data_IF_702694380170
#
_entry.id   IF_702694380170
#
_cell.length_a   1.000
_cell.length_b   1.000
_cell.length_c   1.000
_cell.angle_alpha   90.00
_cell.angle_beta   90.00
_cell.angle_gamma   90.00
#
_symmetry.space_group_name_H-M   'P 1'
#
loop_
_entity.id
_entity.type
_entity.pdbx_description
1 polymer ?
#
# COMPACT_ATOMS: atom_id res chain seq x y z
N UNK A 1 -3.81 8.27 -13.91
CA UNK A 1 -3.57 7.30 -13.01
C UNK A 1 -4.55 5.93 -13.42
N UNK A 2 -3.84 4.98 -13.21
CA UNK A 2 -4.86 3.54 -13.74
C UNK A 2 -4.20 2.95 -12.83
N UNK A 3 -5.71 2.06 -12.25
CA UNK A 3 -6.18 1.27 -11.42
C UNK A 3 -5.81 0.03 -11.98
N UNK A 4 -5.65 -0.94 -11.38
CA UNK A 4 -5.63 -2.51 -11.80
C UNK A 4 -6.29 -3.30 -10.22
N UNK A 5 -7.16 -4.08 -10.38
CA UNK A 5 -7.41 -5.39 -8.72
C UNK A 5 -6.91 -6.44 -9.21
N UNK A 6 -5.63 -7.08 -8.56
CA UNK A 6 -5.16 -8.45 -8.62
C UNK A 6 -6.11 -9.79 -8.15
N UNK A 7 -6.41 -9.19 -6.83
CA UNK A 7 -7.66 -10.09 -5.63
C UNK A 7 -7.94 -9.16 -5.29
N UNK A 8 -9.35 -9.84 -5.03
CA UNK A 8 -10.66 -9.17 -4.34
C UNK A 8 -10.94 -9.88 -3.79
N UNK A 9 -10.71 -10.03 -2.19
CA UNK A 9 -11.27 -11.20 -1.14
C UNK A 9 -12.91 -10.49 -0.32
N UNK A 10 -14.02 -11.36 -0.57
CA UNK A 10 -14.82 -10.73 0.07
C UNK A 10 -15.00 -11.06 1.66
N UNK A 11 -15.25 -9.37 2.33
CA UNK A 11 -15.66 -10.15 3.84
C UNK A 11 -16.67 -9.93 3.77
N UNK A 12 -17.52 -9.73 5.77
CA UNK A 12 -18.49 -9.35 5.81
C UNK A 12 -19.48 -8.16 5.06
N UNK A 13 -18.10 -7.24 5.42
CA UNK A 13 -18.55 -5.79 5.10
C UNK A 13 -17.39 -5.21 4.52
N UNK A 14 -16.49 -5.04 4.45
CA UNK A 14 -15.20 -3.88 3.46
C UNK A 14 -14.49 -5.20 2.35
N UNK A 15 -14.42 -5.65 0.79
CA UNK A 15 -13.46 -6.53 0.41
C UNK A 15 -12.06 -6.00 0.70
N UNK A 16 -11.15 -7.05 1.41
CA UNK A 16 -10.20 -6.69 1.04
C UNK A 16 -9.20 -7.04 -0.58
N UNK A 17 -9.30 -5.81 -1.16
CA UNK A 17 -8.62 -5.21 -2.49
C UNK A 17 -7.16 -5.30 -2.46
N UNK A 18 -6.27 -5.73 -3.41
CA UNK A 18 -5.03 -5.78 -3.53
C UNK A 18 -5.01 -5.49 -4.63
N UNK A 19 -4.95 -3.83 -4.59
CA UNK A 19 -5.68 -3.07 -6.19
C UNK A 19 -3.98 -2.46 -6.34
N UNK A 20 -3.77 -1.93 -7.22
CA UNK A 20 -2.47 -1.60 -7.87
C UNK A 20 -2.60 -0.29 -8.78
N UNK A 21 -2.52 0.94 -8.20
CA UNK A 21 -2.06 2.34 -9.15
C UNK A 21 -1.03 2.66 -9.32
N UNK A 22 -0.95 2.50 -10.52
CA UNK A 22 0.16 3.32 -11.91
C UNK A 22 -0.09 4.94 -11.83
N UNK A 23 1.44 5.43 -11.18
CA UNK A 23 1.23 7.00 -11.16
C UNK A 23 2.68 7.14 -12.01
N UNK A 24 2.61 8.23 -13.08
CA UNK A 24 3.95 8.46 -14.00
C UNK A 24 5.16 9.21 -13.28
N UNK A 25 4.60 9.82 -12.58
CA UNK A 25 5.10 11.02 -11.52
C UNK A 25 6.38 10.32 -10.46
N UNK A 26 5.48 8.75 -10.06
CA UNK A 26 6.23 7.84 -9.18
C UNK A 26 7.55 7.23 -9.07
N UNK A 27 8.69 7.60 -9.11
CA UNK A 27 10.16 7.37 -9.87
C UNK A 27 10.61 6.21 -8.91
N UNK A 28 10.14 5.96 -7.75
CA UNK A 28 10.55 5.18 -6.66
C UNK A 28 9.92 3.87 -7.19
N UNK A 29 10.63 2.48 -6.63
CA UNK A 29 10.49 1.40 -6.64
C UNK A 29 9.44 0.84 -5.42
N UNK A 30 8.12 0.55 -5.93
CA UNK A 30 7.26 0.08 -4.57
C UNK A 30 7.60 -1.00 -4.44
N UNK A 31 6.44 -2.02 -3.97
CA UNK A 31 5.87 -3.41 -3.68
C UNK A 31 5.87 -4.21 -5.24
N UNK A 32 5.24 -3.37 -6.19
CA UNK A 32 4.87 -3.35 -7.63
C UNK A 32 5.98 -3.10 -8.44
N UNK A 33 7.28 -2.64 -8.10
CA UNK A 33 7.72 -1.77 -9.63
C UNK A 33 7.78 -0.70 -9.21
N UNK A 34 8.26 -0.20 -10.12
CA UNK A 34 8.30 1.46 -10.68
C UNK A 34 6.98 2.15 -10.81
N UNK A 35 6.35 3.08 -10.71
CA UNK A 35 5.35 3.66 -10.70
C UNK A 35 4.16 3.21 -10.38
N UNK A 36 4.33 1.75 -9.43
CA UNK A 36 2.94 1.27 -9.19
C UNK A 36 3.09 1.66 -7.65
N UNK A 37 1.94 1.73 -7.07
CA UNK A 37 1.78 1.77 -5.44
C UNK A 37 0.35 0.59 -5.06
N UNK A 38 0.15 0.60 -3.78
CA UNK A 38 -1.49 0.04 -3.23
C UNK A 38 -1.25 1.17 -2.05
N UNK A 39 -2.39 1.03 -1.62
CA UNK A 39 -2.85 1.26 -0.02
C UNK A 39 -2.12 1.10 1.20
N UNK A 40 -2.11 -0.41 0.83
CA UNK A 40 -0.48 -0.82 1.87
C UNK A 40 0.93 -0.06 2.13
N UNK A 41 1.13 0.59 1.32
CA UNK A 41 2.11 1.46 1.28
C UNK A 41 2.52 2.72 1.48
N UNK A 42 1.43 3.43 2.53
CA UNK A 42 1.56 4.64 3.43
C UNK A 42 2.78 3.86 4.57
N UNK A 43 3.47 5.57 4.86
CA UNK A 43 3.91 5.30 5.45
C UNK A 43 5.22 6.72 6.57
N UNK A 44 5.02 6.82 7.72
CA UNK A 44 5.34 8.13 8.26
C UNK A 44 6.90 8.00 8.25
N UNK A 45 7.89 9.09 8.22
CA UNK A 45 8.83 9.82 9.20
C UNK A 45 8.81 10.63 10.37
N UNK A 46 9.21 10.30 11.71
CA UNK A 46 9.19 10.76 12.56
C UNK A 46 10.57 11.56 13.39
N UNK A 47 11.14 12.91 13.44
CA UNK A 47 11.67 13.99 13.83
C UNK A 47 11.38 14.53 15.21
N UNK A 48 12.00 14.83 16.19
CA UNK A 48 11.81 15.51 16.85
C UNK A 48 10.37 15.90 17.29
N UNK A 49 10.51 17.48 16.62
CA UNK A 49 9.56 17.95 16.57
C UNK A 49 8.24 17.97 15.20
N UNK A 50 8.95 16.68 13.91
CA UNK A 50 8.43 16.99 13.17
C UNK A 50 7.72 15.80 12.59
N UNK A 51 6.49 14.96 12.43
CA UNK A 51 5.98 14.11 12.04
C UNK A 51 5.59 14.39 10.49
N UNK A 52 6.26 13.73 9.57
CA UNK A 52 5.55 13.60 7.84
C UNK A 52 5.06 11.89 7.77
N UNK A 53 3.73 12.09 7.02
CA UNK A 53 3.29 11.12 7.04
C UNK A 53 2.88 11.41 5.04
N UNK A 54 3.38 9.92 4.25
CA UNK A 54 2.84 9.85 3.03
C UNK A 54 2.31 8.34 2.69
N UNK A 55 0.89 9.45 2.12
CA UNK A 55 0.02 8.47 2.09
C UNK A 55 0.13 7.43 0.44
N UNK A 56 -0.32 7.22 0.07
CA UNK A 56 -0.57 5.90 -1.35
C UNK A 56 -1.11 6.53 -2.04
N UNK A 57 -2.08 7.70 -1.72
CA UNK A 57 -2.92 8.21 -3.04
C UNK A 57 -1.73 9.45 -3.28
N UNK A 58 -0.35 9.56 -2.94
CA UNK A 58 0.26 11.07 -3.15
C UNK A 58 0.40 12.18 -1.95
N UNK A 59 -0.97 12.25 -1.33
CA UNK A 59 -0.71 12.87 -0.67
C UNK A 59 0.57 12.81 0.60
N UNK A 60 0.78 14.12 0.93
CA UNK A 60 1.54 14.50 2.35
C UNK A 60 1.59 15.39 3.12
N UNK A 61 1.19 14.92 4.41
CA UNK A 61 0.76 15.49 5.47
C UNK A 61 1.76 15.88 6.25
N UNK A 62 2.26 17.23 6.80
CA UNK A 62 3.18 17.55 7.94
C UNK A 62 2.27 18.06 9.33
N UNK A 63 2.96 17.34 10.06
CA UNK A 63 2.89 18.19 11.54
C UNK A 63 3.62 18.52 12.46
N UNK A 64 3.31 19.24 13.28
CA UNK A 64 4.54 19.92 13.88
C UNK A 64 3.76 19.55 15.59
N UNK A 65 5.20 19.58 16.06
CA UNK A 65 5.03 19.42 17.74
C UNK A 65 4.89 20.85 18.26
N UNK A 66 3.36 21.07 18.82
CA UNK A 66 3.60 22.37 19.73
C UNK A 66 2.76 21.57 21.43
N UNK A 67 4.37 22.10 22.43
CA UNK A 67 3.92 21.19 23.42
C UNK A 67 3.63 20.16 23.24
N UNK A 68 2.54 19.46 23.89
CA UNK A 68 1.60 18.25 24.15
C UNK A 68 1.09 17.68 22.88
N UNK A 69 0.80 18.51 21.78
CA UNK A 69 -0.30 18.74 20.39
C UNK A 69 0.46 18.58 19.31
N UNK A 70 0.23 17.65 18.64
CA UNK A 70 0.36 17.37 17.23
C UNK A 70 -0.70 18.34 16.00
N UNK A 71 0.06 19.81 16.04
CA UNK A 71 -0.85 20.77 14.64
C UNK A 71 -0.42 20.08 13.14
N UNK A 72 -0.98 20.13 12.59
CA UNK A 72 -1.55 19.65 11.16
C UNK A 72 -0.82 21.26 10.31
N UNK A 73 0.26 21.35 9.10
CA UNK A 73 0.69 22.31 8.82
C UNK A 73 -0.02 23.01 7.78
N UNK A 74 -1.31 22.16 7.40
CA UNK A 74 -1.99 22.64 6.37
C UNK A 74 -3.24 22.55 7.27
N UNK A 75 -4.01 23.69 7.55
CA UNK A 75 -4.68 24.09 8.24
C UNK A 75 -6.18 23.58 7.46
N UNK A 76 -6.42 23.37 6.02
CA UNK A 76 -7.52 22.46 5.35
C UNK A 76 -7.48 21.25 5.39
N UNK A 77 -6.58 20.81 5.89
CA UNK A 77 -6.21 19.32 5.84
C UNK A 77 -7.24 18.58 6.77
N UNK A 78 -7.72 17.58 6.47
CA UNK A 78 -8.27 16.60 7.24
C UNK A 78 -7.85 15.30 7.26
N UNK A 79 -6.62 15.81 7.45
CA UNK A 79 -5.33 14.84 8.20
C UNK A 79 -5.64 15.24 9.85
N UNK A 80 -5.28 14.39 10.78
CA UNK A 80 -4.70 15.07 12.30
C UNK A 80 -4.65 13.59 13.03
N UNK A 81 -3.15 13.94 14.01
CA UNK A 81 -2.53 12.85 15.04
C UNK A 81 -3.94 13.12 15.65
N UNK A 82 -4.07 11.81 16.11
CA UNK A 82 -5.07 11.32 17.05
C UNK A 82 -4.63 11.13 18.63
N UNK A 83 -3.34 10.04 18.17
CA UNK A 83 -2.40 9.80 19.47
C UNK A 83 -1.05 9.21 19.25
N UNK A 84 -0.15 9.63 19.92
CA UNK A 84 0.93 8.82 20.32
C UNK A 84 1.18 8.23 21.43
N UNK A 85 1.23 7.02 20.98
CA UNK A 85 1.57 5.95 22.37
C UNK A 85 2.83 5.42 22.56
N UNK A 86 3.35 6.78 23.31
CA UNK A 86 5.28 5.90 23.55
C UNK A 86 4.98 4.28 24.20
N UNK A 87 4.68 4.18 24.71
CA UNK A 87 4.26 2.57 25.85
C UNK A 87 4.41 1.74 24.57
N UNK A 88 3.21 1.39 24.09
CA UNK A 88 2.92 0.99 22.60
C UNK A 88 3.93 0.93 21.05
N UNK A 89 4.54 2.07 21.51
CA UNK A 89 5.32 2.60 20.22
C UNK A 89 4.53 2.68 18.74
N UNK A 90 3.52 3.70 18.94
CA UNK A 90 2.00 3.40 17.66
C UNK A 90 2.22 5.18 17.45
N UNK A 91 1.66 5.25 15.85
CA UNK A 91 1.35 6.35 15.56
C UNK A 91 -0.01 6.30 15.44
N UNK A 92 -1.13 6.97 15.71
CA UNK A 92 -2.34 6.88 15.22
C UNK A 92 -3.09 8.17 14.78
N UNK A 93 -3.42 8.12 13.09
CA UNK A 93 -3.39 9.39 12.76
C UNK A 93 -5.24 9.03 11.59
N UNK A 94 -5.47 9.89 12.11
CA UNK A 94 -7.34 10.15 11.45
C UNK A 94 -7.23 10.83 9.97
N UNK A 95 -7.51 10.49 9.10
CA UNK A 95 -7.47 10.95 7.75
C UNK A 95 -9.05 10.79 7.16
N UNK A 96 -9.71 12.20 7.21
CA UNK A 96 -11.10 11.60 6.88
C UNK A 96 -11.73 10.71 7.81
N UNK A 97 -12.36 9.56 7.21
CA UNK A 97 -13.03 8.38 8.11
C UNK A 97 -12.66 6.84 8.16
N UNK A 98 -10.68 7.49 7.78
CA UNK A 98 -9.76 6.07 7.77
C UNK A 98 -9.00 6.23 9.16
N UNK A 99 -8.70 5.80 9.84
CA UNK A 99 -7.70 5.68 11.12
C UNK A 99 -6.66 4.86 10.78
N UNK A 100 -5.03 5.55 10.74
CA UNK A 100 -4.58 4.84 10.02
C UNK A 100 -3.27 4.53 11.38
N UNK A 101 -2.56 3.53 11.56
CA UNK A 101 -1.94 3.53 12.28
C UNK A 101 -0.15 2.79 12.33
N UNK A 102 0.82 3.38 12.81
CA UNK A 102 2.00 3.32 12.06
C UNK A 102 2.52 2.63 13.39
N UNK A 103 3.68 1.93 12.97
CA UNK A 103 4.61 1.69 14.07
C UNK A 103 5.50 2.71 14.12
N UNK A 104 6.20 3.18 15.17
CA UNK A 104 7.60 3.61 15.52
C UNK A 104 8.50 4.19 14.96
N UNK A 105 8.90 3.21 13.82
CA UNK A 105 9.87 2.96 13.18
C UNK A 105 9.39 3.21 11.32
N UNK A 106 7.90 4.25 11.51
CA UNK A 106 7.40 4.69 10.06
C UNK A 106 6.15 3.60 9.42
N UNK A 107 6.92 2.37 9.68
CA UNK A 107 6.12 1.26 8.66
C UNK A 107 4.19 1.48 9.22
N UNK A 108 3.02 1.24 8.41
CA UNK A 108 2.21 1.03 8.51
C UNK A 108 1.73 -0.57 9.30
N UNK A 109 0.94 -0.38 10.09
CA UNK A 109 0.76 -1.34 11.16
C UNK A 109 -0.58 -1.57 10.57
N UNK A 110 -2.15 -0.51 10.93
CA UNK A 110 -2.88 -0.85 10.40
C UNK A 110 -3.55 0.03 9.79
N UNK A 111 -5.01 -0.17 8.70
CA UNK A 111 -5.66 0.61 8.34
C UNK A 111 -7.34 0.28 8.80
N UNK A 112 -7.55 1.50 9.42
CA UNK A 112 -9.46 0.61 9.73
C UNK A 112 -10.12 1.88 9.69
N UNK A 113 -11.29 1.41 9.51
CA UNK A 113 -12.64 2.75 9.21
C UNK A 113 -13.37 3.01 10.40
N UNK A 114 -14.24 3.65 10.64
CA UNK A 114 -14.87 3.95 11.82
C UNK A 114 -15.78 3.32 12.09
N UNK A 115 -15.93 1.64 11.53
CA UNK A 115 -17.43 0.75 11.68
C UNK A 115 -15.74 -0.36 12.44
N UNK A 116 -14.98 0.29 12.54
CA UNK A 116 -13.84 -0.89 13.66
C UNK A 116 -13.30 -1.64 12.63
N UNK A 117 -13.51 -2.24 10.92
CA UNK A 117 -13.44 -3.08 10.01
C UNK A 117 -11.40 -2.71 9.49
N UNK A 118 -11.11 -3.54 9.86
CA UNK A 118 -9.54 -2.80 9.88
C UNK A 118 -8.74 -4.17 8.70
N UNK A 119 -7.19 -3.44 8.23
CA UNK A 119 -6.96 -4.30 7.74
C UNK A 119 -5.00 -4.40 8.82
N UNK A 120 -4.52 -5.52 9.18
CA UNK A 120 -3.54 -5.56 9.58
C UNK A 120 -2.67 -5.97 9.15
N UNK A 121 -1.55 -5.55 8.88
CA UNK A 121 0.21 -5.53 7.76
C UNK A 121 1.19 -6.26 9.42
N UNK A 122 1.27 -7.43 8.97
CA UNK A 122 2.45 -8.22 9.54
C UNK A 122 3.47 -8.29 8.65
N UNK A 123 5.15 -7.97 9.07
CA UNK A 123 5.96 -7.95 8.63
C UNK A 123 6.94 -9.22 8.72
N UNK A 124 7.97 -9.62 8.14
CA UNK A 124 8.91 -10.19 8.06
C UNK A 124 9.97 -10.26 9.20
N UNK A 125 10.06 -10.40 10.12
CA UNK A 125 10.76 -9.80 11.31
C UNK A 125 11.91 -8.73 10.69
N UNK A 126 12.23 -7.85 11.42
CA UNK A 126 12.85 -6.37 11.26
C UNK A 126 12.82 -6.10 10.10
N UNK A 127 12.17 -6.33 9.15
CA UNK A 127 12.31 -5.99 7.50
C UNK A 127 11.27 -4.84 7.13
N UNK A 128 11.13 -4.20 6.22
CA UNK A 128 10.09 -3.55 5.48
C UNK A 128 9.13 -4.05 4.78
N UNK A 129 9.45 -5.84 4.72
CA UNK A 129 8.24 -6.75 3.59
C UNK A 129 7.61 -6.77 4.32
N UNK A 130 6.52 -6.84 4.21
CA UNK A 130 4.79 -7.50 4.73
C UNK A 130 5.11 -8.85 4.29
N UNK A 131 4.66 -9.62 5.52
CA UNK A 131 4.53 -11.37 5.11
C UNK A 131 3.11 -11.62 4.93
N UNK A 132 2.42 -10.56 5.72
CA UNK A 132 0.73 -11.14 5.26
C UNK A 132 -0.08 -9.70 5.89
N UNK A 133 -1.16 -9.73 4.61
CA UNK A 133 -2.16 -8.71 5.63
C UNK A 133 -3.57 -9.62 6.01
N UNK A 134 -3.82 -8.97 7.44
CA UNK A 134 -5.25 -10.00 7.92
C UNK A 134 -6.49 -9.07 7.83
N UNK A 135 -7.31 -9.16 7.82
CA UNK A 135 -8.46 -8.69 7.81
C UNK A 135 -9.07 -8.79 9.10
N UNK A 136 -10.58 -7.91 9.74
CA UNK A 136 -11.00 -8.05 10.62
C UNK A 136 -11.47 -9.15 11.09
N UNK A 137 -12.09 -9.83 9.91
CA UNK A 137 -12.73 -11.67 10.28
C UNK A 137 -11.70 -12.23 10.04
N UNK A 138 -10.50 -12.44 10.39
CA UNK A 138 -8.89 -12.96 10.13
C UNK A 138 -9.11 -13.48 8.93
N UNK A 139 -9.38 -13.07 7.52
CA UNK A 139 -8.73 -13.92 6.23
C UNK A 139 -7.35 -12.87 5.79
N UNK A 140 -6.98 -13.82 5.44
CA UNK A 140 -5.16 -13.71 5.34
C UNK A 140 -4.47 -13.65 3.77
N UNK A 141 -4.28 -12.53 3.47
CA UNK A 141 -3.42 -12.44 2.15
C UNK A 141 -1.92 -12.53 1.71
N UNK A 142 -1.16 -13.54 2.04
CA UNK A 142 0.69 -13.64 2.41
C UNK A 142 0.94 -12.99 0.93
N UNK A 143 2.13 -12.15 0.92
CA UNK A 143 3.23 -11.70 0.18
C UNK A 143 4.52 -12.44 0.24
N UNK A 144 4.85 -12.52 -0.95
CA UNK A 144 6.35 -13.26 -1.07
C UNK A 144 7.02 -12.36 -1.68
N UNK A 145 8.08 -11.10 -1.23
CA UNK A 145 9.02 -10.91 -2.00
C UNK A 145 10.38 -11.28 -2.77
N UNK A 146 10.47 -11.00 -3.94
CA UNK A 146 12.42 -11.82 -4.41
C UNK A 146 12.74 -10.15 -4.65
N UNK A 147 13.70 -9.59 -4.69
CA UNK A 147 14.57 -8.62 -4.78
C UNK A 147 13.79 -7.29 -4.70
N UNK A 148 13.42 -6.91 -3.55
CA UNK A 148 12.28 -6.20 -3.17
C UNK A 148 11.37 -5.88 -3.62
N UNK A 149 11.05 -6.49 -4.72
CA UNK A 149 9.55 -6.46 -5.56
C UNK A 149 8.43 -7.88 -5.17
N UNK A 150 7.41 -7.50 -4.74
CA UNK A 150 6.12 -8.55 -4.43
C UNK A 150 6.38 -9.92 -5.74
N UNK A 151 6.75 -10.75 -5.50
CA UNK A 151 7.32 -12.24 -6.90
C UNK A 151 5.62 -12.46 -6.60
N UNK A 152 5.07 -12.78 -5.49
CA UNK A 152 3.63 -13.46 -6.00
C UNK A 152 2.52 -13.17 -4.46
N UNK A 153 1.43 -13.06 -4.66
CA UNK A 153 0.20 -13.31 -3.81
C UNK A 153 -0.19 -14.05 -3.32
N UNK A 154 -0.56 -14.78 -2.21
CA UNK A 154 -1.75 -16.04 -2.01
C UNK A 154 -2.91 -15.68 -1.14
N UNK A 155 -3.76 -15.81 -1.10
CA UNK A 155 -5.22 -15.64 -0.79
C UNK A 155 -5.59 -17.43 0.71
N UNK A 156 -6.18 -16.71 1.28
CA UNK A 156 -6.60 -18.42 2.19
C UNK A 156 -6.96 -19.15 1.58
N UNK A 157 -7.52 -19.11 0.21
CA UNK A 157 -8.20 -20.15 -0.66
C UNK A 157 -6.84 -21.42 -1.04
N UNK A 158 -5.63 -20.35 -0.82
CA UNK A 158 -4.21 -20.80 -1.53
C UNK A 158 -4.46 -20.74 -3.18
N UNK A 159 -5.18 -19.69 -3.99
CA UNK A 159 -5.01 -18.80 -5.06
C UNK A 159 -3.94 -18.31 -5.38
N UNK A 160 -3.11 -17.93 -6.14
CA UNK A 160 -2.11 -17.47 -5.98
C UNK A 160 -2.05 -16.40 -7.61
N UNK A 161 -1.53 -15.52 -7.19
CA UNK A 161 -1.28 -14.29 -8.13
C UNK A 161 0.16 -13.76 -8.42
N UNK A 162 0.59 -14.05 -9.83
CA UNK A 162 2.27 -14.04 -9.82
C UNK A 162 2.61 -12.91 -10.50
N UNK A 163 3.86 -12.19 -10.53
CA UNK A 163 4.36 -10.99 -10.68
C UNK A 163 5.71 -11.48 -11.11
N UNK A 164 5.87 -11.22 -12.39
CA UNK A 164 7.03 -10.96 -13.11
C UNK A 164 7.53 -9.04 -13.68
N UNK A 165 8.93 -9.24 -13.57
CA UNK A 165 9.63 -8.18 -13.59
C UNK A 165 10.58 -8.21 -14.61
N UNK A 166 10.90 -7.09 -15.63
CA UNK A 166 11.99 -6.74 -15.72
C UNK A 166 13.30 -5.42 -15.53
N UNK A 167 14.17 -5.74 -15.03
CA UNK A 167 14.88 -4.95 -13.68
C UNK A 167 13.58 -4.71 -12.67
N UNK A 168 13.51 -3.49 -12.93
CA UNK A 168 12.17 -2.62 -12.11
C UNK A 168 11.32 -1.95 -12.40
N UNK A 169 10.74 -2.61 -13.72
CA UNK A 169 9.42 -2.88 -14.11
C UNK A 169 8.91 -3.93 -14.26
N UNK A 170 7.31 -3.94 -13.46
CA UNK A 170 6.36 -5.09 -13.80
C UNK A 170 5.78 -4.93 -15.05
N UNK A 171 6.31 -6.13 -15.75
CA UNK A 171 5.96 -6.75 -17.25
C UNK A 171 4.97 -7.61 -17.79
N UNK A 172 4.44 -8.20 -16.16
CA UNK A 172 3.64 -9.40 -16.46
C UNK A 172 2.34 -9.68 -15.09
N UNK A 173 1.54 -9.37 -14.91
CA UNK A 173 0.67 -10.21 -14.19
C UNK A 173 -0.21 -11.23 -14.49
N UNK A 174 -0.20 -12.61 -14.12
CA UNK A 174 -0.47 -14.27 -13.79
C UNK A 174 -2.03 -14.03 -12.79
N UNK A 175 -2.57 -13.93 -13.40
CA UNK A 175 -4.16 -14.27 -12.20
C UNK A 175 -4.42 -15.33 -12.05
N UNK A 176 -5.11 -15.54 -10.65
CA UNK A 176 -5.67 -16.86 -10.33
C UNK A 176 -6.31 -17.79 -11.37
N UNK A 177 -6.71 -16.96 -12.17
CA UNK A 177 -7.41 -18.22 -13.13
C UNK A 177 -6.54 -18.33 -14.64
N UNK A 178 -5.43 -17.89 -14.66
CA UNK A 178 -4.54 -18.33 -15.43
C UNK A 178 -4.26 -17.39 -16.60
N UNK A 179 -5.37 -15.85 -15.80
CA UNK A 179 -5.30 -15.02 -17.29
C UNK A 179 -4.06 -13.82 -17.14
N UNK A 180 -3.39 -13.45 -18.23
CA UNK A 180 -2.15 -12.43 -17.88
C UNK A 180 -2.53 -11.14 -18.53
N UNK A 181 -1.86 -10.50 -18.03
CA UNK A 181 -1.98 -9.13 -18.31
C UNK A 181 -0.57 -8.60 -18.68
N UNK A 182 0.03 -7.65 -19.41
CA UNK A 182 1.15 -7.80 -19.86
C UNK A 182 0.97 -6.20 -20.00
N UNK A 183 2.57 -5.45 -19.37
CA UNK A 183 2.65 -4.01 -19.33
C UNK A 183 3.80 -3.61 -20.14
N UNK A 184 3.53 -2.22 -21.01
CA UNK A 184 4.77 -1.99 -22.03
C UNK A 184 5.02 -0.32 -21.51
N UNK A 185 6.07 -0.30 -21.68
CA UNK A 185 6.97 1.01 -21.05
C UNK A 185 7.55 1.80 -22.44
N UNK A 186 7.45 2.81 -22.49
CA UNK A 186 8.35 3.55 -23.29
C UNK A 186 10.11 3.51 -23.11
N UNK A 187 10.79 3.26 -23.61
CA UNK A 187 11.94 3.69 -24.04
C UNK A 187 12.77 4.44 -23.56
N UNK A 188 12.36 5.92 -24.22
CA UNK A 188 12.42 7.11 -23.69
C UNK A 188 12.23 7.20 -22.67
N UNK A 189 10.84 7.13 -21.91
CA UNK A 189 10.68 7.94 -21.02
C UNK A 189 10.47 7.45 -19.72
N UNK A 190 10.62 5.59 -19.42
CA UNK A 190 10.46 4.42 -18.83
C UNK A 190 8.98 4.68 -18.23
N UNK A 191 7.82 5.34 -18.87
CA UNK A 191 6.32 5.47 -18.33
C UNK A 191 5.63 4.18 -19.03
N UNK A 192 4.83 3.89 -18.33
CA UNK A 192 3.75 3.15 -18.79
C UNK A 192 2.80 3.28 -19.97
N UNK A 193 2.88 2.89 -21.20
CA UNK A 193 2.12 3.19 -22.53
C UNK A 193 0.87 2.28 -22.81
N UNK A 194 1.02 0.82 -22.08
CA UNK A 194 -0.39 -0.02 -22.97
C UNK A 194 -0.12 -1.18 -21.67
N UNK A 195 -1.48 -1.44 -21.71
CA UNK A 195 -2.01 -2.63 -20.66
C UNK A 195 -2.53 -3.47 -21.55
N UNK A 196 -2.28 -4.76 -22.00
CA UNK A 196 -2.59 -5.72 -22.55
C UNK A 196 -3.41 -6.76 -21.30
N UNK A 197 -5.28 -7.06 -21.68
CA UNK A 197 -5.50 -7.75 -20.64
C UNK A 197 -5.64 -8.84 -21.19
N UNK A 198 -5.98 -10.00 -20.70
CA UNK A 198 -5.75 -11.50 -20.62
C UNK A 198 -7.18 -11.78 -22.46
N UNK A 199 -7.91 -11.01 -22.59
CA UNK A 199 -8.31 -11.20 -23.73
C UNK A 199 -8.07 -10.26 -24.79
N UNK A 200 -7.14 -10.07 -24.71
CA UNK A 200 -5.99 -8.94 -25.84
C UNK A 200 -6.81 -8.07 -26.32
N UNK A 201 -7.82 -7.47 -25.18
CA UNK A 201 -8.23 -5.85 -25.86
C UNK A 201 -7.14 -5.17 -25.31
N UNK A 202 -7.53 -3.58 -26.26
CA UNK A 202 -6.27 -2.91 -25.78
C UNK A 202 -6.77 -1.70 -24.76
N UNK A 203 -6.50 -1.28 -23.63
CA UNK A 203 -6.90 -0.08 -22.71
C UNK A 203 -5.95 0.83 -22.70
#
# INVERSE_FOLDING_TARGET
KISVCDLKISTLLKPLKIERTYQKSRTQVGWFGVGWITEFESFCIIHDHQLEIFFSDGSRELFQKKDTVWENHNPHSFAKVVHMHAQKREIIVQKKDIIYTFYWDGRLKRIENLNKQFFQLFYQDETKFVSHIQTSCQKKVSFFFSDGKVERITDFYGRTVHYVYESDYLVKVIQINGGQYQYRYSDHTQTLIQIINPLNQFD
#
